data_IF_109247717107
#
_entry.id   IF_109247717107
#
_cell.length_a   1.000
_cell.length_b   1.000
_cell.length_c   1.000
_cell.angle_alpha   90.00
_cell.angle_beta   90.00
_cell.angle_gamma   90.00
#
_symmetry.space_group_name_H-M   'P 1'
#
loop_
_entity.id
_entity.type
_entity.pdbx_description
1 polymer ?
#
# COMPACT_ATOMS: atom_id res chain seq x y z
N UNK A 1 7.69 -5.22 -3.13
CA UNK A 1 6.33 -4.86 -2.88
C UNK A 1 5.64 -5.63 -2.01
N UNK A 2 4.62 -5.20 -1.60
CA UNK A 2 4.03 -6.01 -0.44
C UNK A 2 2.40 -6.43 -0.70
N UNK A 3 2.06 -7.56 -0.35
CA UNK A 3 0.28 -8.11 -0.68
C UNK A 3 -0.29 -7.84 0.50
N UNK A 4 -0.99 -6.97 1.31
CA UNK A 4 -2.40 -6.91 2.27
C UNK A 4 -3.61 -7.55 1.87
N UNK A 5 -3.83 -8.60 2.73
CA UNK A 5 -5.18 -9.18 3.14
C UNK A 5 -6.32 -8.37 3.34
N UNK A 6 -7.40 -8.28 2.62
CA UNK A 6 -8.60 -7.69 3.41
C UNK A 6 -9.07 -8.48 4.85
N UNK A 7 -9.92 -7.41 5.29
CA UNK A 7 -10.32 -7.89 6.74
C UNK A 7 -11.79 -9.55 6.34
N UNK A 8 -11.54 -10.40 7.23
CA UNK A 8 -12.91 -11.79 6.32
C UNK A 8 -14.26 -10.70 6.48
N UNK A 9 -14.30 -11.77 5.20
CA UNK A 9 -15.52 -11.20 4.50
C UNK A 9 -15.69 -10.45 3.44
N UNK A 10 -14.83 -9.00 3.34
CA UNK A 10 -14.74 -7.54 2.65
C UNK A 10 -14.26 -7.76 1.62
N UNK A 11 -14.46 -7.32 0.27
CA UNK A 11 -13.44 -7.33 -0.74
C UNK A 11 -12.91 -6.23 -1.04
N UNK A 12 -12.23 -5.89 -1.99
CA UNK A 12 -11.29 -5.03 -2.13
C UNK A 12 -12.29 -3.44 -2.93
N UNK A 13 -12.90 -4.40 -4.23
CA UNK A 13 -13.88 -3.62 -5.30
C UNK A 13 -14.85 -2.78 -3.91
N UNK A 14 -15.72 -3.55 -2.89
CA UNK A 14 -16.49 -3.23 -1.82
C UNK A 14 -16.51 -1.88 -1.09
N UNK A 15 -14.52 -1.78 -0.92
CA UNK A 15 -14.35 -1.34 0.30
C UNK A 15 -13.58 0.66 -0.89
N UNK A 16 -12.85 0.08 -2.32
CA UNK A 16 -12.39 0.84 -3.14
C UNK A 16 -12.33 0.37 -3.91
N UNK A 17 -14.68 0.89 -4.69
CA UNK A 17 -14.68 0.31 -6.26
C UNK A 17 -14.07 1.65 -7.14
N UNK A 18 -13.23 2.42 -6.84
CA UNK A 18 -12.55 3.39 -7.23
C UNK A 18 -10.62 3.41 -6.80
N UNK A 19 -10.69 2.29 -6.73
CA UNK A 19 -8.86 2.10 -6.58
C UNK A 19 -7.76 3.22 -7.35
N UNK A 20 -8.14 3.44 -8.52
CA UNK A 20 -7.65 4.27 -9.40
C UNK A 20 -7.83 5.69 -8.47
N UNK A 21 -8.26 6.29 -8.21
CA UNK A 21 -9.40 7.68 -7.96
C UNK A 21 -8.59 7.67 -6.22
N UNK A 22 -9.12 6.23 -5.38
CA UNK A 22 -8.10 6.33 -4.10
C UNK A 22 -6.92 6.60 -3.98
N UNK A 23 -5.82 6.26 -4.97
CA UNK A 23 -4.65 6.06 -4.97
C UNK A 23 -4.54 7.62 -5.35
N UNK A 24 -4.49 8.16 -6.79
CA UNK A 24 -4.88 9.41 -6.52
C UNK A 24 -5.14 10.82 -5.74
N UNK A 25 -6.02 10.41 -5.09
CA UNK A 25 -6.30 11.22 -3.98
C UNK A 25 -5.64 11.30 -2.55
N UNK A 26 -5.11 9.98 -2.30
CA UNK A 26 -4.13 9.94 -1.27
C UNK A 26 -2.62 10.44 -1.48
N UNK A 27 -1.93 10.42 -2.56
CA UNK A 27 -0.45 10.20 -3.36
C UNK A 27 -0.49 10.95 -4.39
N UNK A 28 -1.51 11.69 -4.86
CA UNK A 28 -1.00 12.30 -6.33
C UNK A 28 -1.22 11.83 -7.69
N UNK A 29 -1.01 12.32 -8.83
CA UNK A 29 -1.55 12.06 -9.80
C UNK A 29 -0.65 10.48 -10.39
N UNK A 30 -1.66 9.72 -10.90
CA UNK A 30 -0.72 8.21 -11.43
C UNK A 30 -0.33 8.81 -12.82
N UNK A 31 1.36 8.81 -12.93
CA UNK A 31 1.86 8.74 -13.96
C UNK A 31 1.85 7.81 -15.24
N UNK A 32 1.30 6.75 -15.02
CA UNK A 32 2.22 5.18 -15.24
C UNK A 32 1.46 4.04 -15.22
N UNK A 33 1.42 2.82 -15.64
CA UNK A 33 1.00 1.99 -14.92
C UNK A 33 2.14 0.86 -15.00
N UNK A 34 2.45 -0.08 -14.40
CA UNK A 34 3.09 -1.54 -14.57
C UNK A 34 2.61 -3.02 -13.88
N UNK A 35 2.88 -3.60 -14.38
CA UNK A 35 2.38 -5.55 -14.41
C UNK A 35 3.44 -5.88 -13.38
N UNK A 36 2.78 -6.42 -12.73
CA UNK A 36 3.47 -7.42 -11.52
C UNK A 36 2.95 -8.58 -11.09
N UNK A 37 3.28 -9.74 -11.50
CA UNK A 37 2.79 -10.98 -11.27
C UNK A 37 0.93 -11.32 -11.67
N UNK A 38 0.97 -10.77 -12.90
CA UNK A 38 0.05 -10.53 -14.04
C UNK A 38 -0.95 -9.91 -13.61
N UNK A 39 -0.60 -8.57 -12.53
CA UNK A 39 -1.86 -7.36 -12.17
C UNK A 39 -1.33 -6.25 -12.62
N UNK A 40 -2.15 -5.52 -13.02
CA UNK A 40 -1.80 -4.01 -13.64
C UNK A 40 -1.93 -3.10 -12.55
N UNK A 41 -0.58 -2.37 -12.01
CA UNK A 41 -0.67 -1.48 -11.22
C UNK A 41 -0.44 -0.13 -11.25
N UNK A 42 -0.80 1.07 -10.54
CA UNK A 42 -1.21 1.88 -10.68
C UNK A 42 0.41 3.23 -10.60
N UNK A 43 1.35 3.50 -10.85
CA UNK A 43 2.62 4.18 -10.83
C UNK A 43 2.02 5.73 -10.51
N UNK A 44 2.38 6.31 -9.35
CA UNK A 44 2.53 7.62 -8.44
C UNK A 44 4.25 7.69 -8.75
N UNK A 45 4.68 8.34 -10.02
CA UNK A 45 6.09 8.66 -10.30
C UNK A 45 6.45 10.04 -9.50
N UNK A 46 5.67 11.24 -9.07
CA UNK A 46 6.19 12.71 -7.85
C UNK A 46 4.97 12.24 -7.71
N UNK A 47 4.80 11.82 -6.10
CA UNK A 47 3.45 12.02 -5.15
C UNK A 47 4.42 13.20 -4.60
N UNK A 48 2.70 13.83 -3.90
CA UNK A 48 2.37 15.07 -3.52
C UNK A 48 3.41 15.25 -2.31
N UNK A 49 3.48 14.04 -1.47
CA UNK A 49 4.64 14.43 -0.43
C UNK A 49 5.60 13.79 -0.08
N UNK A 50 6.49 14.84 0.25
CA UNK A 50 8.06 14.45 -0.58
C UNK A 50 8.59 13.44 0.43
N UNK A 51 8.09 13.07 1.27
CA UNK A 51 8.13 11.82 1.83
C UNK A 51 8.64 10.41 1.11
N UNK A 52 7.63 10.15 -0.21
CA UNK A 52 7.86 9.20 -0.95
C UNK A 52 8.69 9.82 -2.58
N UNK A 53 9.24 9.17 -2.81
CA UNK A 53 9.98 8.99 -4.05
C UNK A 53 8.78 8.15 -5.14
N UNK A 54 8.53 7.27 -5.08
CA UNK A 54 7.77 6.57 -5.47
C UNK A 54 6.41 5.82 -5.16
N UNK A 55 5.12 5.70 -5.41
CA UNK A 55 3.82 4.68 -4.94
C UNK A 55 3.67 3.93 -6.19
N UNK A 56 3.50 2.42 -5.75
CA UNK A 56 2.88 1.83 -6.73
C UNK A 56 1.74 0.88 -6.06
N UNK A 57 0.58 1.02 -6.66
CA UNK A 57 -0.79 0.23 -5.91
C UNK A 57 -1.57 -0.44 -6.83
N UNK A 58 -2.19 -1.55 -6.35
CA UNK A 58 -2.83 -1.94 -7.43
C UNK A 58 -3.77 -2.98 -6.48
N UNK A 59 -4.99 -3.77 -7.75
CA UNK A 59 -5.65 -4.75 -7.12
C UNK A 59 -4.44 -6.23 -7.65
N UNK A 60 -4.27 -7.37 -6.93
CA UNK A 60 -3.71 -8.81 -6.91
C UNK A 60 -5.05 -9.75 -7.00
N UNK A 61 -5.68 -9.29 -7.70
CA UNK A 61 -6.80 -10.59 -8.04
C UNK A 61 -6.54 -12.00 -8.31
N UNK A 62 -7.13 -13.25 -7.55
CA UNK A 62 -6.28 -14.36 -7.48
C UNK A 62 -7.42 -14.82 -7.86
N UNK A 63 -8.15 -15.32 -9.31
CA UNK A 63 -9.32 -15.79 -9.54
C UNK A 63 -10.00 -16.85 -9.18
N UNK A 64 -9.36 -17.67 -8.15
CA UNK A 64 -10.20 -18.55 -6.68
C UNK A 64 -9.81 -18.07 -5.27
N UNK A 65 -8.85 -17.61 -5.31
CA UNK A 65 -8.58 -16.42 -3.49
C UNK A 65 -9.32 -15.21 -3.55
N UNK A 66 -9.49 -14.90 -2.59
CA UNK A 66 -9.70 -13.28 -2.23
C UNK A 66 -8.80 -12.45 -2.80
N UNK A 67 -8.82 -11.41 -3.59
CA UNK A 67 -8.10 -10.51 -3.89
C UNK A 67 -7.41 -9.47 -2.83
N UNK A 68 -6.24 -9.30 -3.06
CA UNK A 68 -5.44 -8.39 -2.07
C UNK A 68 -4.88 -7.04 -2.65
N UNK A 69 -4.49 -6.07 -1.75
CA UNK A 69 -3.61 -5.23 -2.45
C UNK A 69 -2.48 -5.19 -2.34
N UNK A 70 -2.09 -5.05 -3.44
CA UNK A 70 -0.48 -5.09 -3.74
C UNK A 70 0.19 -3.45 -3.56
N UNK A 71 0.93 -3.41 -3.07
CA UNK A 71 1.69 -2.35 -2.45
C UNK A 71 3.19 -1.86 -2.30
N UNK A 72 3.66 -1.15 -3.36
CA UNK A 72 4.86 -0.36 -2.63
C UNK A 72 5.25 0.95 -2.50
N UNK A 73 5.58 1.37 -1.02
CA UNK A 73 6.10 2.60 -1.18
C UNK A 73 7.59 2.94 -0.52
N UNK A 74 8.19 3.40 -1.90
CA UNK A 74 9.31 3.75 -2.07
C UNK A 74 9.64 5.22 -1.10
N UNK A 75 10.18 5.47 0.07
CA UNK A 75 10.14 6.47 0.59
C UNK A 75 11.80 6.74 0.94
N UNK A 76 12.24 8.19 1.02
CA UNK A 76 13.29 8.97 1.34
C UNK A 76 13.68 8.41 2.79
N UNK A 77 15.07 8.56 2.64
CA UNK A 77 15.70 8.15 3.82
C UNK A 77 15.42 9.15 5.62
N UNK A 78 15.16 8.90 6.10
CA UNK A 78 14.53 9.36 7.29
C UNK A 78 15.26 10.71 7.31
N UNK A 79 16.94 10.61 7.57
CA UNK A 79 17.62 11.61 7.79
C UNK A 79 17.66 12.72 6.56
N UNK A 80 17.39 12.77 5.70
CA UNK A 80 17.54 13.47 4.47
C UNK A 80 16.00 14.31 4.57
N UNK A 81 14.77 13.38 5.19
CA UNK A 81 13.16 14.12 5.62
C UNK A 81 13.74 14.87 6.77
N UNK A 82 14.06 14.53 8.00
CA UNK A 82 14.29 15.43 8.79
C UNK A 82 15.35 16.67 8.52
N UNK A 83 16.87 16.04 7.27
CA UNK A 83 17.61 17.46 7.43
C UNK A 83 16.83 18.29 6.69
N UNK A 84 16.37 17.98 5.56
CA UNK A 84 15.13 19.26 4.93
C UNK A 84 14.22 19.61 5.66
N UNK A 85 14.11 19.36 6.99
CA UNK A 85 12.77 19.63 7.66
C UNK A 85 11.02 19.41 7.80
N UNK A 86 11.30 18.47 6.74
CA UNK A 86 9.90 17.59 6.45
C UNK A 86 9.14 16.63 7.62
N UNK A 87 9.69 17.67 8.96
CA UNK A 87 9.07 16.49 10.16
C UNK A 87 7.34 16.42 10.24
N UNK A 88 6.67 18.04 9.75
CA UNK A 88 5.32 17.65 9.44
C UNK A 88 4.99 16.60 8.35
N UNK A 89 5.37 17.02 7.09
CA UNK A 89 5.02 15.69 6.06
C UNK A 89 5.92 14.26 6.22
N UNK A 90 6.11 14.05 7.30
CA UNK A 90 6.93 12.72 7.82
C UNK A 90 5.65 12.22 8.60
N UNK A 91 5.31 13.04 9.87
CA UNK A 91 3.52 12.48 10.05
C UNK A 91 2.50 12.45 9.08
N UNK A 92 2.53 13.46 8.54
CA UNK A 92 1.00 12.85 7.04
C UNK A 92 1.08 12.28 6.37
N UNK A 93 2.81 11.57 5.67
CA UNK A 93 3.13 10.34 5.20
C UNK A 93 2.66 9.14 5.69
N UNK A 94 2.58 9.02 7.55
CA UNK A 94 2.54 8.12 8.04
C UNK A 94 1.22 7.81 8.11
N UNK A 95 0.53 8.86 8.18
CA UNK A 95 -1.12 9.08 8.57
C UNK A 95 -1.86 8.26 6.97
N UNK A 96 -1.62 9.08 5.88
CA UNK A 96 -1.67 8.80 5.03
C UNK A 96 -1.76 7.03 4.28
N UNK A 97 -0.87 7.04 4.74
CA UNK A 97 -0.19 5.27 4.88
C UNK A 97 -1.19 4.67 5.15
N UNK A 98 -1.41 5.11 6.75
CA UNK A 98 -1.93 4.03 7.26
C UNK A 98 -3.35 4.30 7.01
N UNK A 99 -4.16 4.88 6.65
CA UNK A 99 -5.38 5.52 6.42
C UNK A 99 -5.59 4.70 5.09
N UNK A 100 -4.95 4.91 3.98
CA UNK A 100 -5.41 4.18 2.82
C UNK A 100 -5.57 2.78 2.71
N UNK A 101 -4.71 2.14 4.12
CA UNK A 101 -4.17 0.64 3.89
C UNK A 101 -5.48 0.45 4.95
N UNK A 102 -5.85 1.18 5.87
CA UNK A 102 -6.90 0.88 6.81
C UNK A 102 -8.43 0.59 5.66
N UNK A 103 -8.77 1.53 4.77
CA UNK A 103 -9.83 2.24 4.20
C UNK A 103 -9.80 0.95 3.09
N UNK A 104 -8.35 0.34 2.69
CA UNK A 104 -8.79 -0.84 1.50
C UNK A 104 -8.86 -1.83 1.60
N UNK A 105 -8.11 -2.06 3.31
CA UNK A 105 -7.97 -3.36 3.85
C UNK A 105 -8.73 -3.74 4.63
N UNK A 106 -9.63 -3.03 5.34
CA UNK A 106 -10.40 -3.05 6.39
C UNK A 106 -10.05 -3.26 8.04
N UNK A 107 -8.47 -3.57 7.83
CA UNK A 107 -7.31 -3.51 8.48
C UNK A 107 -6.51 -2.37 9.45
N UNK A 108 -6.22 -1.91 10.85
CA UNK A 108 -5.66 -1.01 11.49
C UNK A 108 -4.20 -1.57 11.13
N UNK A 109 -2.94 -1.36 11.49
CA UNK A 109 -1.80 -1.39 11.07
C UNK A 109 -0.88 -3.01 12.09
N UNK A 110 -1.94 -2.73 13.46
CA UNK A 110 -1.12 -3.90 13.56
C UNK A 110 -2.02 -5.05 13.47
N UNK A 111 -3.28 -5.37 13.31
CA UNK A 111 -3.93 -6.35 12.66
C UNK A 111 -3.29 -6.80 10.73
N UNK A 112 -2.81 -5.70 10.29
CA UNK A 112 -1.99 -6.06 9.13
C UNK A 112 -0.52 -6.38 9.84
N UNK A 113 -0.28 -6.01 10.60
CA UNK A 113 1.38 -6.82 10.76
C UNK A 113 1.44 -7.96 11.18
N UNK A 114 0.67 -8.40 12.42
CA UNK A 114 -0.01 -9.64 12.50
C UNK A 114 -0.09 -10.84 11.30
N UNK A 115 -0.78 -10.71 10.54
CA UNK A 115 -1.31 -11.04 9.11
C UNK A 115 -0.08 -11.25 8.45
N UNK A 116 1.15 -10.45 8.18
CA UNK A 116 2.15 -10.48 7.40
C UNK A 116 3.07 -11.22 8.21
N UNK A 117 3.22 -11.58 9.12
CA UNK A 117 4.01 -12.25 10.51
C UNK A 117 3.55 -13.63 9.98
N UNK A 118 2.31 -14.08 10.10
CA UNK A 118 2.30 -15.64 10.03
C UNK A 118 2.26 -16.26 8.57
N UNK A 119 2.23 -15.14 7.84
CA UNK A 119 2.54 -15.55 6.59
C UNK A 119 3.91 -15.95 6.04
N UNK A 120 4.62 -15.12 6.74
CA UNK A 120 5.84 -15.38 6.74
C UNK A 120 6.39 -16.68 7.48
N UNK A 121 5.58 -17.14 8.73
CA UNK A 121 5.71 -18.17 9.93
C UNK A 121 5.34 -19.56 8.94
N UNK A 122 3.85 -19.53 8.24
CA UNK A 122 3.39 -20.79 7.58
C UNK A 122 4.57 -20.94 5.88
N UNK A 123 5.41 -19.58 5.87
CA UNK A 123 6.16 -20.12 4.62
C UNK A 123 7.34 -20.64 5.19
N UNK A 124 8.15 -20.73 6.68
CA UNK A 124 9.08 -20.81 6.84
C UNK A 124 8.80 -23.03 7.14
N UNK A 125 9.81 -23.71 6.82
CA UNK A 125 9.99 -24.71 6.68
C UNK A 125 10.02 -24.95 8.10
N UNK A 126 9.14 -26.45 8.64
CA UNK A 126 9.37 -27.19 9.61
C UNK A 126 10.23 -27.77 9.85
N UNK A 127 11.24 -27.14 10.72
CA UNK A 127 12.32 -28.11 11.44
C UNK A 127 12.47 -28.51 12.64
#
# INVERSE_FOLDING_TARGET
>A
MKEYKMRRGEHLDDRMPDLKGSVEEYFGEISDTEEWQGHELYVVADPENPVFERIVAGAAEYGSKKDKLAVHFEERPAEDVIAEGNADAAADAVDAKNDFLLEATGRDAKSRRDSLKREVEDDAPDY
#
